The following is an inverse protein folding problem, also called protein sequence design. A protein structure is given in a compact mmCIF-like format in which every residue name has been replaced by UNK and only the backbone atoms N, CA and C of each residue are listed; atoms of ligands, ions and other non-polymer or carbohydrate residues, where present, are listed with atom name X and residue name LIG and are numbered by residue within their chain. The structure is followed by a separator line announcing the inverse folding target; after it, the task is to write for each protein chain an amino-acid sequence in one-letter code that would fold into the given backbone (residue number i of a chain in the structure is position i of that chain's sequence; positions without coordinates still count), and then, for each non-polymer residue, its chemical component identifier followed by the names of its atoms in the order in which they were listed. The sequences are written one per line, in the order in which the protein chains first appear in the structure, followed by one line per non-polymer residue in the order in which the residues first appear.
data_IF_176150296759
#
_entry.id   IF_176150296759
#
_cell.length_a   1.000
_cell.length_b   1.000
_cell.length_c   1.000
_cell.angle_alpha   90.00
_cell.angle_beta   90.00
_cell.angle_gamma   90.00
#
_symmetry.space_group_name_H-M   'P 1'
#
loop_
_entity.id
_entity.type
_entity.pdbx_description
1 polymer ?
#
# COMPACT_ATOMS: atom_id res chain seq x y z
N UNK A 1 -14.65 -15.89 -6.18
CA UNK A 1 -13.22 -16.93 -6.38
C UNK A 1 -12.97 -16.50 -7.61
N UNK A 2 -14.05 -16.24 -9.19
CA UNK A 2 -12.67 -15.51 -9.86
C UNK A 2 -12.02 -14.48 -10.09
N UNK A 3 -12.74 -13.15 -9.14
CA UNK A 3 -11.55 -12.28 -9.10
C UNK A 3 -10.48 -12.10 -8.02
N UNK A 4 -10.98 -13.50 -7.03
CA UNK A 4 -9.47 -13.19 -6.21
C UNK A 4 -7.98 -14.24 -7.82
N UNK A 5 -8.61 -15.37 -8.46
CA UNK A 5 -7.59 -15.92 -9.45
C UNK A 5 -7.20 -15.09 -10.32
N UNK A 6 -8.23 -13.34 -10.82
CA UNK A 6 -7.56 -12.54 -11.82
C UNK A 6 -6.68 -11.70 -10.95
N UNK A 7 -6.41 -11.31 -9.34
CA UNK A 7 -5.68 -11.35 -8.97
C UNK A 7 -3.61 -11.26 -9.02
N UNK A 8 -3.93 -12.63 -9.00
CA UNK A 8 -2.16 -13.81 -8.81
C UNK A 8 -1.81 -13.58 -9.91
N UNK A 9 -1.99 -13.87 -11.32
CA UNK A 9 -0.96 -13.69 -12.13
C UNK A 9 0.21 -12.95 -12.26
N UNK A 10 -0.54 -11.48 -12.15
CA UNK A 10 0.42 -10.26 -12.37
C UNK A 10 1.52 -9.98 -11.03
N UNK A 11 1.02 -10.61 -10.04
CA UNK A 11 1.73 -10.74 -8.60
C UNK A 11 2.73 -12.09 -9.19
N UNK A 12 2.53 -13.00 -9.12
CA UNK A 12 3.52 -14.32 -9.61
C UNK A 12 4.48 -13.77 -10.94
N UNK A 13 3.96 -13.19 -11.84
CA UNK A 13 4.92 -13.01 -13.16
C UNK A 13 5.86 -11.89 -11.85
N UNK A 14 5.75 -10.61 -11.45
CA UNK A 14 6.50 -9.93 -10.71
C UNK A 14 7.69 -10.68 -10.03
N UNK A 15 7.12 -11.75 -9.27
CA UNK A 15 7.89 -12.70 -8.10
C UNK A 15 9.11 -13.09 -8.68
N UNK A 16 8.28 -14.13 -9.77
CA UNK A 16 9.02 -14.63 -10.85
C UNK A 16 10.21 -13.87 -11.81
N UNK A 17 9.89 -12.82 -11.73
CA UNK A 17 11.06 -11.33 -12.45
C UNK A 17 11.85 -11.49 -11.51
N UNK A 18 11.32 -11.30 -9.69
CA UNK A 18 12.80 -10.76 -8.82
C UNK A 18 13.45 -11.68 -8.86
N UNK A 19 12.90 -13.27 -8.46
CA UNK A 19 13.85 -14.40 -8.33
C UNK A 19 14.49 -14.37 -9.98
N UNK A 20 14.39 -14.13 -10.71
CA UNK A 20 15.31 -13.96 -12.37
C UNK A 20 16.26 -13.02 -12.12
N UNK A 21 16.04 -12.02 -11.21
CA UNK A 21 17.14 -11.40 -11.68
C UNK A 21 18.25 -11.43 -10.40
N UNK A 22 17.93 -12.67 -9.36
CA UNK A 22 18.30 -12.72 -8.13
C UNK A 22 19.20 -14.11 -8.17
N UNK A 23 19.04 -14.67 -9.97
CA UNK A 23 19.54 -15.99 -10.33
C UNK A 23 21.36 -16.30 -9.91
N UNK A 24 21.71 -15.29 -10.15
CA UNK A 24 23.33 -15.65 -10.10
C UNK A 24 24.05 -15.10 -8.10
N UNK A 25 22.92 -14.58 -7.80
CA UNK A 25 22.92 -14.20 -6.35
C UNK A 25 21.65 -14.19 -5.42
N UNK A 26 21.32 -15.48 -5.14
CA UNK A 26 19.87 -15.50 -4.75
C UNK A 26 19.90 -15.29 -3.23
N UNK A 27 18.76 -14.74 -2.50
CA UNK A 27 18.28 -14.59 -1.19
C UNK A 27 18.66 -16.14 -0.60
N UNK A 28 19.01 -16.04 0.83
CA UNK A 28 19.15 -17.14 1.56
C UNK A 28 17.10 -17.77 2.07
N UNK A 29 17.76 -19.07 1.89
CA UNK A 29 16.68 -19.94 1.60
C UNK A 29 15.50 -19.70 2.66
N UNK A 30 14.18 -19.58 1.96
CA UNK A 30 12.49 -18.86 2.42
C UNK A 30 12.69 -17.35 2.65
N UNK A 31 13.70 -16.55 2.42
CA UNK A 31 13.50 -15.50 2.43
C UNK A 31 12.69 -14.69 1.73
N UNK A 32 12.26 -15.04 0.54
CA UNK A 32 10.98 -14.58 -0.07
C UNK A 32 9.82 -15.10 0.28
N UNK A 33 9.38 -16.23 0.46
CA UNK A 33 8.33 -17.00 1.71
C UNK A 33 8.55 -15.30 3.15
N UNK A 34 9.12 -15.25 3.84
CA UNK A 34 9.68 -14.36 4.63
C UNK A 34 8.83 -13.17 4.32
N UNK A 35 9.07 -12.67 3.37
CA UNK A 35 9.04 -11.38 2.82
C UNK A 35 7.60 -11.37 2.65
N UNK A 36 7.10 -12.13 1.44
CA UNK A 36 5.44 -12.52 1.38
C UNK A 36 4.78 -12.27 2.43
N UNK A 37 5.00 -13.01 3.76
CA UNK A 37 4.45 -13.36 4.71
C UNK A 37 4.66 -11.49 5.44
N UNK A 38 5.74 -11.27 5.52
CA UNK A 38 5.54 -9.66 5.81
C UNK A 38 4.93 -8.85 5.65
N UNK A 39 4.62 -8.74 4.25
CA UNK A 39 3.28 -8.40 3.38
C UNK A 39 1.72 -8.45 3.89
N UNK A 40 2.13 -10.01 4.15
CA UNK A 40 -0.04 -10.25 4.52
C UNK A 40 0.10 -9.83 6.20
N UNK A 41 0.93 -9.88 6.93
CA UNK A 41 1.07 -9.40 7.97
C UNK A 41 1.03 -7.78 8.24
N UNK A 42 1.64 -7.07 7.14
CA UNK A 42 1.66 -5.16 7.35
C UNK A 42 0.32 -4.92 6.94
N UNK A 43 -0.28 -5.83 5.54
CA UNK A 43 -1.64 -5.61 5.62
C UNK A 43 -2.83 -5.73 6.43
N UNK A 44 -2.24 -6.88 7.24
CA UNK A 44 -3.92 -7.38 8.34
C UNK A 44 -3.23 -6.20 9.14
N UNK A 45 -2.19 -5.88 9.79
CA UNK A 45 -1.83 -4.66 10.65
C UNK A 45 -2.07 -3.16 10.22
N UNK A 46 -1.89 -3.04 9.07
CA UNK A 46 -2.73 -1.68 8.73
C UNK A 46 -4.46 -1.50 8.65
N UNK A 47 -4.79 -2.52 8.14
CA UNK A 47 -6.42 -2.48 8.35
C UNK A 47 -6.99 -2.74 9.65
N UNK A 48 -6.60 -3.51 10.69
CA UNK A 48 -6.16 -3.17 11.90
C UNK A 48 -6.59 -1.87 12.40
N UNK A 49 -5.52 -1.39 12.30
CA UNK A 49 -4.97 -0.09 12.51
C UNK A 49 -6.25 1.02 12.00
N UNK A 50 -6.82 1.44 10.53
CA UNK A 50 -7.24 2.08 10.39
C UNK A 50 -8.72 1.64 10.46
N UNK A 51 -9.60 0.80 10.54
CA UNK A 51 -10.16 -0.05 11.04
C UNK A 51 -10.56 1.14 12.53
N UNK A 52 -9.62 0.84 13.07
CA UNK A 52 -10.24 1.61 14.67
C UNK A 52 -9.73 3.43 14.54
N UNK A 53 -8.83 3.64 13.80
CA UNK A 53 -9.33 4.74 13.32
C UNK A 53 -10.32 5.51 13.03
N UNK A 54 -10.91 4.70 12.24
CA UNK A 54 -12.09 5.21 11.56
C UNK A 54 -12.97 5.23 12.74
N UNK A 55 -13.15 3.98 13.16
CA UNK A 55 -14.30 4.28 15.03
C UNK A 55 -13.48 4.94 15.64
N UNK A 56 -12.24 5.77 16.11
CA UNK A 56 -12.00 6.31 16.73
C UNK A 56 -12.77 7.44 16.13
N UNK A 57 -12.83 8.45 15.09
CA UNK A 57 -13.00 9.00 14.16
C UNK A 57 -14.55 9.30 14.01
N UNK A 58 -15.20 7.90 14.14
CA UNK A 58 -16.89 7.83 14.31
C UNK A 58 -17.05 8.47 15.29
N UNK A 59 -16.58 8.07 16.74
CA UNK A 59 -16.44 8.65 17.53
C UNK A 59 -16.63 9.85 18.22
N UNK A 60 -15.61 10.38 17.57
CA UNK A 60 -15.40 11.81 17.90
C UNK A 60 -16.20 12.67 17.24
N UNK A 61 -16.65 12.16 15.72
CA UNK A 61 -17.78 12.83 15.40
C UNK A 61 -19.21 13.07 16.03
N UNK A 62 -19.71 11.82 16.40
CA UNK A 62 -21.17 11.50 16.66
C UNK A 62 -21.13 10.91 18.19
N UNK A 63 -20.18 10.95 18.95
CA UNK A 63 -19.98 10.32 20.59
C UNK A 63 -20.27 9.48 20.65
N UNK A 64 -20.22 9.09 22.20
CA UNK A 64 -20.20 7.51 22.31
C UNK A 64 -21.44 6.99 22.16
N UNK A 65 -22.20 7.60 22.33
CA UNK A 65 -23.87 6.69 21.55
C UNK A 65 -24.15 6.18 20.85
N UNK A 66 -23.05 6.94 19.50
CA UNK A 66 -22.73 6.05 18.41
C UNK A 66 -23.01 4.86 18.52
N UNK A 67 -21.59 4.41 19.25
CA UNK A 67 -21.17 2.84 19.96
C UNK A 67 -22.76 1.52 19.74
N UNK A 68 -23.70 2.05 20.85
CA UNK A 68 -24.71 1.86 20.82
C UNK A 68 -25.50 1.15 19.38
N UNK A 69 -24.95 2.51 18.87
CA UNK A 69 -26.32 1.94 17.41
C UNK A 69 -25.67 1.19 16.60
N UNK A 70 -24.30 1.04 16.57
CA UNK A 70 -23.63 -0.09 15.65
C UNK A 70 -23.74 -1.74 15.81
N UNK A 71 -24.44 -1.48 17.29
CA UNK A 71 -24.29 -2.95 18.05
C UNK A 71 -25.61 -3.69 18.45
N UNK A 72 -26.05 -2.50 18.93
CA UNK A 72 -27.86 -2.27 18.77
C UNK A 72 -29.08 -2.63 18.04
N UNK A 73 -29.71 -3.44 18.21
CA UNK A 73 -31.10 -4.02 17.81
C UNK A 73 -31.98 -3.58 17.99
N UNK A 74 -32.35 -2.49 18.32
CA UNK A 74 -33.21 -1.37 19.06
C UNK A 74 -33.92 -0.73 17.91
N UNK A 75 -35.19 -0.07 18.30
CA UNK A 75 -36.04 0.82 17.40
C UNK A 75 -35.36 2.31 17.57
N UNK A 76 -34.37 2.11 19.12
CA UNK A 76 -33.76 3.98 18.98
C UNK A 76 -32.30 3.13 18.19
N UNK A 77 -32.02 2.11 17.87
CA UNK A 77 -30.59 2.08 17.11
C UNK A 77 -31.26 2.41 15.84
N UNK A 78 -32.29 2.09 15.02
CA UNK A 78 -32.89 1.95 14.37
C UNK A 78 -33.38 3.57 13.09
N UNK A 79 -33.39 4.13 14.28
CA UNK A 79 -33.94 5.65 14.46
C UNK A 79 -32.23 6.43 14.09
N UNK A 80 -31.91 6.55 15.22
CA UNK A 80 -30.30 6.38 15.09
C UNK A 80 -29.33 6.11 13.52
N UNK A 81 -29.62 5.12 13.16
CA UNK A 81 -28.71 4.86 12.12
C UNK A 81 -29.70 5.68 11.00
N UNK A 82 -30.50 6.19 10.77
CA UNK A 82 -31.90 6.68 10.02
C UNK A 82 -31.49 8.47 9.49
N UNK A 83 -30.96 9.19 11.21
CA UNK A 83 -30.62 10.08 11.15
C UNK A 83 -28.63 10.46 10.83
N UNK A 84 -28.29 9.40 11.36
CA UNK A 84 -26.77 9.14 10.52
C UNK A 84 -26.70 9.15 9.28
N UNK A 85 -27.32 8.49 8.81
CA UNK A 85 -27.45 8.25 6.97
C UNK A 85 -27.76 9.51 6.92
N UNK A 86 -28.89 10.27 7.14
CA UNK A 86 -29.00 11.93 6.58
C UNK A 86 -27.79 12.91 7.21
N UNK A 87 -27.48 12.95 7.76
CA UNK A 87 -25.95 13.48 8.38
C UNK A 87 -24.82 13.56 7.58
N UNK A 88 -24.63 11.91 7.04
CA UNK A 88 -23.52 11.72 5.84
C UNK A 88 -23.77 12.21 4.87
N UNK A 89 -24.88 12.12 4.12
CA UNK A 89 -25.51 12.55 2.98
C UNK A 89 -25.64 13.96 2.60
N UNK A 90 -25.88 14.82 4.03
CA UNK A 90 -25.18 16.10 4.15
C UNK A 90 -24.58 16.77 4.52
N UNK A 91 -23.30 16.02 4.61
CA UNK A 91 -22.19 16.77 5.20
C UNK A 91 -21.61 17.28 3.83
N UNK A 92 -20.78 18.24 4.17
CA UNK A 92 -20.16 18.90 2.87
C UNK A 92 -18.59 18.59 2.95
N UNK A 93 -18.63 17.49 1.59
CA UNK A 93 -17.47 17.37 0.98
C UNK A 93 -16.11 17.89 1.36
N UNK A 94 -15.43 18.33 1.99
CA UNK A 94 -14.20 18.95 2.23
C UNK A 94 -12.45 18.26 1.88
N UNK A 95 -12.35 18.74 0.47
CA UNK A 95 -11.49 18.01 0.15
C UNK A 95 -9.74 17.95 0.91
N UNK A 96 -9.62 19.02 1.50
CA UNK A 96 -8.59 18.88 2.27
C UNK A 96 -8.76 18.32 3.35
N UNK A 97 -9.93 17.90 4.07
CA UNK A 97 -10.25 16.94 5.12
C UNK A 97 -9.91 16.01 4.59
N UNK A 98 -11.09 15.30 3.59
CA UNK A 98 -10.78 13.65 3.27
C UNK A 98 -9.26 13.60 2.65
N UNK A 99 -8.37 14.28 1.97
CA UNK A 99 -7.03 14.07 1.88
C UNK A 99 -6.11 13.96 3.03
N UNK A 100 -6.56 14.83 4.41
CA UNK A 100 -5.40 14.47 5.14
C UNK A 100 -6.12 13.04 5.80
N UNK A 101 -7.70 12.73 5.67
CA UNK A 101 -7.98 10.86 6.76
C UNK A 101 -7.51 10.08 6.03
N UNK A 102 -6.97 10.21 4.29
CA UNK A 102 -7.03 9.41 3.69
C UNK A 102 -5.17 9.09 4.24
N UNK A 103 -4.20 10.12 4.24
CA UNK A 103 -3.24 10.42 3.99
C UNK A 103 -2.56 9.80 5.93
N UNK A 104 -3.53 10.17 6.55
CA UNK A 104 -3.26 9.84 8.14
C UNK A 104 -3.50 8.23 8.43
N UNK A 105 -4.44 7.89 7.74
CA UNK A 105 -5.26 6.44 8.37
C UNK A 105 -5.22 5.85 7.52
N UNK A 106 -4.61 5.72 5.99
CA UNK A 106 -4.43 4.70 4.98
C UNK A 106 -3.33 4.97 4.36
N UNK A 107 -2.38 6.20 3.98
CA UNK A 107 -1.92 5.94 2.79
C UNK A 107 -0.14 5.91 3.45
N UNK A 108 -0.56 6.57 5.13
CA UNK A 108 0.59 6.54 6.06
C UNK A 108 1.13 5.28 6.79
N UNK A 109 -0.32 4.70 7.29
CA UNK A 109 -0.15 3.46 8.28
C UNK A 109 0.02 2.32 7.20
N UNK A 110 -0.21 2.33 6.40
CA UNK A 110 0.00 1.09 5.26
C UNK A 110 1.87 1.27 4.74
N UNK A 111 2.25 2.41 4.57
CA UNK A 111 3.57 2.27 4.07
C UNK A 111 4.45 2.37 5.65
N UNK A 112 3.90 2.48 6.64
CA UNK A 112 4.57 2.45 7.78
C UNK A 112 4.77 1.04 8.01
N UNK A 113 3.56 -0.02 8.05
CA UNK A 113 3.84 -0.78 8.45
C UNK A 113 4.76 -2.24 7.31
N UNK A 114 4.29 -1.79 5.63
CA UNK A 114 5.48 -2.24 5.11
C UNK A 114 6.53 -2.07 5.55
N UNK A 115 7.12 -0.89 5.68
CA UNK A 115 8.28 -0.75 6.17
C UNK A 115 9.08 -1.23 7.44
N UNK A 116 8.16 -1.78 8.61
CA UNK A 116 8.89 -2.21 9.55
C UNK A 116 8.68 -3.73 9.42
N UNK A 117 7.50 -3.73 8.48
CA UNK A 117 7.45 -5.55 8.55
C UNK A 117 8.57 -5.94 7.77
N UNK A 118 9.16 -5.39 6.48
CA UNK A 118 10.38 -5.69 5.68
C UNK A 118 11.64 -5.14 6.38
N UNK A 119 11.92 -4.39 6.90
CA UNK A 119 12.52 -4.23 7.73
C UNK A 119 13.08 -5.11 9.11
N UNK A 120 11.88 -5.60 9.32
CA UNK A 120 12.12 -6.72 10.70
C UNK A 120 13.08 -8.01 9.57
N UNK A 121 12.99 -8.44 8.57
CA UNK A 121 13.15 -9.78 8.09
C UNK A 121 14.68 -9.25 7.42
N UNK A 122 15.03 -8.15 6.53
CA UNK A 122 16.16 -7.42 6.16
C UNK A 122 17.22 -6.87 7.44
N UNK A 123 16.69 -6.80 8.40
CA UNK A 123 17.79 -6.72 9.31
C UNK A 123 18.95 -7.83 9.42
N UNK A 124 18.54 -8.80 8.82
CA UNK A 124 19.26 -10.06 9.45
C UNK A 124 20.56 -10.24 8.35
N UNK A 125 21.60 -10.35 8.60
CA UNK A 125 22.92 -10.80 8.15
C UNK A 125 22.70 -11.39 6.90
N UNK A 126 23.37 -11.11 5.64
CA UNK A 126 23.13 -11.26 4.47
C UNK A 126 21.80 -11.67 3.44
N UNK A 127 20.62 -11.03 4.23
CA UNK A 127 19.68 -11.22 3.35
C UNK A 127 19.63 -9.83 2.03
N UNK A 128 20.16 -8.42 2.82
CA UNK A 128 20.18 -7.41 2.16
C UNK A 128 21.44 -7.30 2.04
N UNK A 129 22.62 -7.09 1.08
CA UNK A 129 23.88 -6.87 1.01
C UNK A 129 23.89 -5.75 0.31
N UNK A 130 22.89 -5.21 -0.60
CA UNK A 130 23.33 -4.42 -1.24
C UNK A 130 21.86 -3.38 -1.44
N UNK A 131 22.15 -2.02 -1.97
CA UNK A 131 20.71 -1.64 -1.40
C UNK A 131 20.34 -1.68 -2.72
N UNK A 132 20.53 -2.45 -3.86
CA UNK A 132 19.45 -3.05 -5.03
C UNK A 132 18.69 -4.50 -3.85
N UNK A 133 19.41 -5.57 -3.40
CA UNK A 133 18.56 -6.14 -2.26
C UNK A 133 17.58 -5.50 -1.84
N UNK A 134 18.16 -4.94 -0.85
CA UNK A 134 16.98 -4.00 0.07
C UNK A 134 15.53 -3.71 -0.94
N UNK A 135 16.11 -2.85 -1.88
CA UNK A 135 14.85 -2.42 -3.56
C UNK A 135 14.08 -3.81 -3.53
N UNK A 136 14.56 -4.77 -3.42
CA UNK A 136 13.97 -5.95 -3.86
C UNK A 136 13.30 -6.74 -2.98
N UNK A 137 13.95 -6.68 -1.81
CA UNK A 137 12.77 -7.25 -0.66
C UNK A 137 11.80 -6.15 -0.56
N UNK A 138 11.56 -5.29 -0.24
CA UNK A 138 10.58 -4.23 -0.12
C UNK A 138 9.75 -4.17 -1.22
N UNK A 139 10.12 -4.70 -2.51
CA UNK A 139 9.27 -4.88 -3.78
C UNK A 139 8.51 -6.13 -3.15
N UNK A 140 9.37 -7.58 -3.03
CA UNK A 140 8.52 -8.67 -2.33
C UNK A 140 8.03 -8.76 -1.22
N UNK A 141 8.13 -7.56 -0.36
CA UNK A 141 6.70 -7.50 0.93
C UNK A 141 5.87 -6.90 -0.12
N UNK A 142 5.50 -6.00 -0.64
CA UNK A 142 4.73 -5.12 -1.60
C UNK A 142 3.53 -6.39 -2.34
N UNK A 143 4.33 -7.28 -3.09
CA UNK A 143 3.61 -8.46 -3.73
C UNK A 143 2.34 -8.95 -2.38
N UNK A 144 3.33 -9.32 -1.44
CA UNK A 144 2.43 -10.19 -0.64
C UNK A 144 1.50 -8.64 -0.09
N UNK A 145 2.01 -7.90 0.13
CA UNK A 145 0.90 -6.92 0.48
C UNK A 145 -0.57 -6.72 -0.38
N UNK A 146 -0.48 -6.57 -1.63
CA UNK A 146 -1.15 -6.28 -2.75
C UNK A 146 -1.69 -7.48 -2.74
N UNK A 147 -1.31 -8.99 -2.60
CA UNK A 147 -2.60 -10.36 -3.20
C UNK A 147 -2.93 -10.12 -1.27
N UNK A 148 -2.39 -9.40 0.01
CA UNK A 148 -3.60 -9.34 0.47
C UNK A 148 -4.97 -8.41 0.50
N UNK A 149 -4.84 -7.53 -0.26
CA UNK A 149 -5.79 -6.70 0.06
C UNK A 149 -6.51 -6.89 -1.29
N UNK A 150 -5.96 -7.79 -2.65
CA UNK A 150 -6.62 -7.96 -3.54
C UNK A 150 -8.03 -9.27 -3.56
N UNK A 151 -7.46 -9.47 -2.06
CA UNK A 151 -8.66 -10.75 -1.91
C UNK A 151 -9.50 -10.12 -0.99
N UNK A 152 -9.23 -9.04 -0.39
CA UNK A 152 -10.04 -7.75 0.49
C UNK A 152 -11.17 -7.67 -1.05
N UNK A 153 -10.55 -6.70 -1.64
CA UNK A 153 -11.38 -5.94 -2.36
C UNK A 153 -12.24 -6.20 -3.65
N UNK A 154 -11.30 -7.84 -3.97
CA UNK A 154 -12.02 -7.69 -5.11
C UNK A 154 -13.30 -9.00 -5.18
N UNK A 155 -14.03 -9.40 -4.04
CA UNK A 155 -14.65 -10.11 -3.43
C UNK A 155 -15.85 -10.07 -4.66
N UNK A 156 -16.66 -8.95 -4.79
CA UNK A 156 -17.73 -8.61 -5.19
C UNK A 156 -17.81 -7.88 -6.81
N UNK A 157 -16.39 -7.75 -7.42
CA UNK A 157 -16.86 -6.79 -8.78
C UNK A 157 -15.39 -7.65 -9.64
N UNK A 158 -15.19 -8.28 -10.78
CA UNK A 158 -14.38 -8.65 -11.98
C UNK A 158 -13.93 -7.10 -12.48
N UNK A 159 -14.63 -6.22 -12.73
CA UNK A 159 -13.62 -5.38 -13.20
C UNK A 159 -12.77 -4.74 -12.23
N UNK A 160 -13.74 -4.51 -10.94
CA UNK A 160 -12.09 -3.98 -9.81
C UNK A 160 -11.14 -5.64 -9.43
N UNK A 161 -11.65 -6.15 -9.85
CA UNK A 161 -10.46 -7.61 -10.00
C UNK A 161 -9.48 -7.28 -10.78
N UNK A 162 -9.74 -7.05 -12.55
CA UNK A 162 -9.18 -6.98 -13.49
C UNK A 162 -7.94 -5.62 -13.32
N UNK A 163 -8.61 -4.31 -12.99
CA UNK A 163 -7.97 -3.03 -12.94
C UNK A 163 -6.78 -3.18 -11.52
N UNK A 164 -7.52 -3.62 -10.49
CA UNK A 164 -6.32 -4.39 -9.49
C UNK A 164 -4.85 -4.87 -9.82
N UNK A 165 -5.29 -6.19 -10.52
CA UNK A 165 -4.07 -7.41 -11.24
C UNK A 165 -3.30 -6.24 -12.07
N UNK A 166 -4.21 -5.70 -12.90
CA UNK A 166 -3.05 -4.98 -13.83
C UNK A 166 -2.43 -3.58 -13.39
N UNK A 167 -2.74 -2.87 -12.24
CA UNK A 167 -2.30 -2.51 -11.84
C UNK A 167 -1.19 -2.43 -10.43
N UNK A 168 -0.33 -2.76 -10.30
CA UNK A 168 0.53 -3.12 -9.04
C UNK A 168 0.87 -2.01 -8.48
N UNK A 169 0.32 -0.85 -8.12
CA UNK A 169 1.26 0.16 -7.65
C UNK A 169 1.81 -0.01 -5.98
N UNK A 170 1.13 -1.21 -5.22
CA UNK A 170 2.17 -1.16 -3.85
C UNK A 170 3.46 -1.50 -4.69
N UNK A 171 4.16 -2.09 -5.98
CA UNK A 171 5.15 -2.48 -5.95
C UNK A 171 6.08 -1.43 -6.42
N UNK A 172 5.13 -0.33 -6.58
CA UNK A 172 5.84 0.67 -7.30
C UNK A 172 5.79 1.52 -5.76
N UNK A 173 5.31 1.98 -4.82
CA UNK A 173 5.23 2.23 -3.70
C UNK A 173 6.69 1.84 -2.78
N UNK A 174 6.89 0.76 -3.27
CA UNK A 174 7.74 -0.11 -1.80
C UNK A 174 9.10 -0.44 -2.65
N UNK A 175 8.93 -0.12 -4.36
CA UNK A 175 10.03 -0.04 -5.11
C UNK A 175 10.78 1.68 -4.93
N UNK A 176 10.28 2.72 -4.50
CA UNK A 176 10.85 3.73 -3.92
C UNK A 176 10.97 3.89 -2.86
N UNK A 177 10.43 3.45 -1.73
CA UNK A 177 10.64 3.36 -0.42
C UNK A 177 12.15 2.22 -0.26
N UNK A 178 12.18 0.80 -1.19
CA UNK A 178 13.56 0.49 -0.80
C UNK A 178 15.03 1.64 -1.72
N UNK A 179 14.17 2.01 -2.55
CA UNK A 179 15.73 2.53 -2.68
C UNK A 179 15.64 3.98 -1.95
N UNK A 180 14.97 4.49 -0.95
CA UNK A 180 15.43 5.57 0.00
C UNK A 180 16.05 4.78 1.03
N UNK A 181 15.62 4.15 1.40
CA UNK A 181 15.97 2.66 2.36
C UNK A 181 17.49 2.24 2.17
N UNK A 182 17.85 1.89 0.81
CA UNK A 182 19.25 1.69 0.17
C UNK A 182 19.96 2.98 0.64
N UNK A 183 19.76 4.30 -0.05
CA UNK A 183 20.53 5.30 0.21
C UNK A 183 20.84 5.60 1.53
N UNK A 184 19.78 5.76 2.46
CA UNK A 184 19.91 5.56 3.87
C UNK A 184 20.89 5.15 4.76
N UNK A 185 20.94 3.74 3.97
CA UNK A 185 22.29 2.89 4.36
C UNK A 185 23.50 2.91 4.05
N UNK A 186 23.53 3.60 2.20
CA UNK A 186 24.67 3.43 2.19
C UNK A 186 25.48 5.20 2.52
N UNK A 187 24.43 6.39 2.20
CA UNK A 187 25.23 7.22 2.78
C UNK A 187 25.32 7.38 4.33
N UNK A 188 24.56 6.36 5.29
CA UNK A 188 24.41 6.89 6.26
C UNK A 188 23.09 8.11 6.92
N UNK A 189 22.51 8.82 5.95
CA UNK A 189 21.88 9.84 6.36
C UNK A 189 20.56 9.35 6.49
N UNK A 190 19.84 9.80 7.72
CA UNK A 190 18.87 9.50 8.08
C UNK A 190 17.76 10.59 7.77
N UNK A 191 17.92 11.16 6.73
CA UNK A 191 16.89 12.17 6.28
C UNK A 191 16.14 10.88 4.82
N UNK A 192 17.09 9.75 4.12
CA UNK A 192 16.68 9.24 3.40
C UNK A 192 15.61 8.06 4.04
N UNK A 193 15.72 7.71 5.59
CA UNK A 193 14.98 7.08 6.04
C UNK A 193 13.51 7.63 6.09
N UNK A 194 13.50 8.73 6.36
CA UNK A 194 12.37 9.36 6.23
C UNK A 194 11.39 9.85 5.07
N UNK A 195 12.16 9.98 4.04
CA UNK A 195 12.20 10.04 2.75
C UNK A 195 11.51 8.78 1.99
N UNK A 196 11.83 7.36 2.97
CA UNK A 196 11.79 5.68 2.04
C UNK A 196 10.18 5.69 2.85
N UNK A 197 9.49 6.71 3.53
CA UNK A 197 8.34 6.19 4.29
C UNK A 197 7.20 7.29 3.75
N UNK A 198 7.23 8.75 3.40
CA UNK A 198 6.97 10.08 3.38
C UNK A 198 6.49 9.62 2.29
N UNK A 199 7.46 9.70 1.08
CA UNK A 199 7.46 9.91 -0.42
C UNK A 199 6.45 8.95 -0.45
N UNK A 200 6.28 7.35 -0.80
CA UNK A 200 5.10 6.12 -1.07
C UNK A 200 3.66 6.53 0.18
N UNK A 201 4.00 7.32 0.62
CA UNK A 201 2.97 7.48 1.66
C UNK A 201 1.94 8.33 0.33
N UNK A 202 2.84 9.94 0.50
CA UNK A 202 2.17 11.00 -0.01
C UNK A 202 1.96 10.47 -1.37
N UNK A 203 2.24 9.57 -2.36
CA UNK A 203 1.85 9.26 -3.73
C UNK A 203 0.38 7.91 -3.67
N UNK A 204 0.52 7.54 -2.19
CA UNK A 204 -0.31 6.05 -2.35
C UNK A 204 -1.72 6.56 -1.33
N UNK A 205 -1.60 8.20 -1.10
CA UNK A 205 -2.74 8.80 -0.25
C UNK A 205 -3.32 9.48 -1.92
N UNK A 206 -2.54 10.28 -2.81
CA UNK A 206 -2.88 10.77 -3.60
C UNK A 206 -3.75 9.93 -4.28
N UNK A 207 -3.44 8.86 -5.03
CA UNK A 207 -4.05 8.07 -5.42
C UNK A 207 -5.64 7.65 -5.14
N UNK A 208 -5.45 7.19 -3.85
CA UNK A 208 -6.38 6.73 -2.88
C UNK A 208 -7.86 7.66 -2.69
N UNK A 209 -7.03 8.92 -2.46
CA UNK A 209 -8.11 10.39 -2.21
C UNK A 209 -8.71 10.24 -3.83
N UNK A 210 -7.94 10.00 -4.68
CA UNK A 210 -8.20 10.47 -6.10
C UNK A 210 -9.52 9.45 -6.53
N UNK A 211 -9.66 8.44 -5.68
CA UNK A 211 -10.68 7.59 -6.15
C UNK A 211 -12.12 7.55 -5.43
N UNK A 212 -11.39 7.87 -3.74
CA UNK A 212 -12.47 8.31 -2.82
C UNK A 212 -13.45 9.80 -3.67
N UNK A 213 -12.52 10.89 -3.84
CA UNK A 213 -13.52 12.12 -4.20
C UNK A 213 -13.97 11.73 -5.68
N UNK A 214 -13.74 10.89 -6.57
CA UNK A 214 -14.79 10.98 -7.54
C UNK A 214 -16.34 10.49 -6.98
N UNK A 215 -16.43 10.27 -6.26
CA UNK A 215 -17.81 9.69 -5.04
C UNK A 215 -18.67 11.02 -4.98
N UNK A 216 -17.88 12.59 -4.91
CA UNK A 216 -18.14 13.53 -4.75
C UNK A 216 -19.02 14.67 -5.78
N UNK A 217 -17.48 14.25 -6.68
CA UNK A 217 -17.37 15.42 -7.96
C UNK A 217 -16.71 14.71 -9.07
N UNK A 218 -17.60 15.27 -10.08
CA UNK A 218 -16.89 14.65 -11.59
C UNK A 218 -15.83 14.83 -11.97
N UNK A 219 -15.50 16.04 -11.29
CA UNK A 219 -13.92 16.76 -11.80
C UNK A 219 -13.04 15.59 -10.93
N UNK A 220 -13.20 15.34 -10.04
CA UNK A 220 -11.79 14.20 -9.51
C UNK A 220 -12.06 12.91 -10.27
N UNK A 221 -12.83 12.89 -11.47
CA UNK A 221 -12.35 11.86 -12.04
C UNK A 221 -11.24 12.03 -12.98
N UNK A 222 -11.25 12.89 -13.57
CA UNK A 222 -10.20 13.25 -14.21
C UNK A 222 -8.98 13.61 -13.19
N UNK A 223 -8.50 13.58 -12.28
CA UNK A 223 -7.51 13.51 -11.38
C UNK A 223 -7.42 12.30 -11.37
N UNK A 224 -8.22 11.12 -10.70
CA UNK A 224 -8.11 9.46 -10.81
C UNK A 224 -7.45 9.37 -11.84
N UNK A 225 -8.12 9.45 -12.78
CA UNK A 225 -7.35 9.07 -14.34
C UNK A 225 -5.96 9.69 -14.61
N UNK A 226 -5.65 10.52 -14.30
CA UNK A 226 -4.64 11.07 -14.25
C UNK A 226 -3.59 10.37 -12.93
N UNK A 227 -3.87 10.02 -11.86
CA UNK A 227 -3.10 9.66 -11.00
C UNK A 227 -2.76 7.91 -11.65
N UNK A 228 -3.83 7.29 -12.24
CA UNK A 228 -3.98 6.30 -12.95
C UNK A 228 -2.74 5.85 -13.67
N UNK A 229 -2.43 7.08 -14.78
CA UNK A 229 -1.87 7.03 -15.82
C UNK A 229 -0.07 7.55 -15.30
N UNK A 230 -0.58 8.17 -14.40
CA UNK A 230 1.34 8.43 -13.60
C UNK A 230 1.79 7.40 -13.08
N UNK A 231 0.88 6.32 -12.18
CA UNK A 231 1.52 5.25 -11.43
C UNK A 231 1.58 4.31 -12.50
N UNK A 232 0.56 4.13 -13.26
CA UNK A 232 1.39 2.99 -14.36
C UNK A 232 2.49 3.12 -15.17
N UNK A 233 3.16 4.71 -15.87
CA UNK A 233 4.12 4.95 -16.17
C UNK A 233 5.33 4.94 -15.12
N UNK A 234 4.85 5.54 -13.87
CA UNK A 234 6.12 5.07 -13.21
C UNK A 234 6.61 3.50 -12.31
N UNK A 235 5.39 2.79 -12.70
CA UNK A 235 5.75 1.34 -12.50
C UNK A 235 6.61 0.73 -13.38
N UNK A 236 6.50 1.51 -15.05
CA UNK A 236 6.74 1.05 -16.26
C UNK A 236 8.66 1.52 -16.16
N UNK A 237 8.56 2.73 -15.47
CA UNK A 237 9.77 3.28 -15.73
C UNK A 237 11.13 2.67 -14.36
N UNK A 238 10.25 1.90 -13.30
CA UNK A 238 10.70 1.45 -12.21
C UNK A 238 11.54 0.18 -12.42
N UNK A 239 10.79 -0.69 -13.48
CA UNK A 239 10.46 -1.90 -13.49
C UNK A 239 11.89 -1.93 -14.59
N UNK A 240 11.86 -1.06 -15.52
CA UNK A 240 13.08 -0.71 -16.69
C UNK A 240 14.11 -0.27 -15.95
N UNK A 241 14.15 0.45 -15.02
CA UNK A 241 15.14 1.07 -13.65
C UNK A 241 15.97 0.24 -13.28
N UNK A 242 15.15 -1.10 -13.01
CA UNK A 242 15.38 -1.53 -11.53
C UNK A 242 16.59 -3.07 -12.57
N UNK A 243 15.97 -3.40 -13.70
CA UNK A 243 16.59 -3.98 -14.64
C UNK A 243 17.90 -3.90 -15.24
N UNK A 244 18.09 -2.08 -15.47
CA UNK A 244 19.11 -1.53 -15.45
C UNK A 244 19.95 -1.71 -14.61
N UNK A 245 19.79 -1.22 -13.54
CA UNK A 245 20.19 -1.36 -12.08
C UNK A 245 21.21 -2.55 -11.78
N UNK A 246 20.52 -3.87 -11.75
CA UNK A 246 20.87 -5.31 -12.02
C UNK A 246 21.78 -5.61 -12.88
N UNK A 247 21.54 -5.21 -13.88
CA UNK A 247 22.81 -5.19 -15.06
C UNK A 247 24.22 -4.76 -14.38
N UNK A 248 23.95 -3.69 -13.56
CA UNK A 248 25.23 -2.98 -13.27
C UNK A 248 25.78 -2.87 -12.12
N UNK A 249 25.47 -4.16 -11.75
CA UNK A 249 25.58 -4.84 -9.66
C UNK A 249 26.94 -4.83 -9.25
N UNK A 250 27.52 -4.72 -10.24
CA UNK A 250 29.27 -4.54 -10.18
C UNK A 250 30.20 -3.06 -9.82
N UNK A 251 28.48 -2.38 -9.50
CA UNK A 251 28.44 -1.23 -8.82
C UNK A 251 28.01 -0.79 -7.61
N UNK A 252 27.50 -1.62 -7.44
CA UNK A 252 26.72 -1.59 -5.82
C UNK A 252 27.39 -1.48 -5.00
N UNK A 253 27.40 -0.72 -3.87
CA UNK A 253 27.56 -0.04 -2.69
C UNK A 253 27.23 -1.34 -1.75
N UNK A 254 27.99 -1.89 -0.62
CA UNK A 254 27.33 -2.72 0.38
C UNK A 254 26.52 -1.82 1.29
N UNK A 255 25.29 -2.48 1.80
CA UNK A 255 25.10 -1.75 3.24
C UNK A 255 25.45 -2.82 4.49
#
# INVERSE_FOLDING_TARGET
MLSVILAIPVSIALLVWICRMKKDDPFPKGTIIKLLIAGVISGILSGIVTVLGALVNFIMEFGFDSIKMMFGNTPEAAQYAAEFSELVKNAKFSPLGSFIKTFILVGLVEEIFKYLCTKAVVRKKGIAKTWMDALLCFAVTAIGFQLSEDIQYSSGNVLTAIYRALTPYHFTFAAIMGYYYGLAKTSGKKFYMFLAIFIPSLIHTLFDFSINATQHEDMYFLLFIAMTILLTVLTILMIVKIRKWNKNRKLDVEI
#
